data_IF_995382699954
#
_entry.id   IF_995382699954
#
_cell.length_a   1.000
_cell.length_b   1.000
_cell.length_c   1.000
_cell.angle_alpha   90.00
_cell.angle_beta   90.00
_cell.angle_gamma   90.00
#
_symmetry.space_group_name_H-M   'P 1'
#
loop_
_entity.id
_entity.type
_entity.pdbx_description
1 polymer ?
#
# COMPACT_ATOMS: atom_id res chain seq x y z
N UNK A 1 -7.73 6.59 -6.62
CA UNK A 1 -6.03 6.39 -6.59
C UNK A 1 -5.75 5.38 -7.32
N UNK A 2 -4.54 5.26 -8.33
CA UNK A 2 -4.10 3.84 -8.08
C UNK A 2 -3.09 3.67 -8.41
N UNK A 3 -2.86 1.81 -7.79
CA UNK A 3 -1.59 1.28 -7.69
C UNK A 3 -1.42 0.12 -8.18
N UNK A 4 -0.15 -0.07 -9.10
CA UNK A 4 0.06 -1.58 -10.01
C UNK A 4 1.26 -2.43 -9.28
N UNK A 5 0.58 -3.56 -9.14
CA UNK A 5 0.93 -5.13 -8.31
C UNK A 5 1.07 -6.16 -9.77
N UNK A 6 2.39 -6.17 -10.06
CA UNK A 6 2.65 -7.51 -11.00
C UNK A 6 1.51 -7.31 -12.30
N UNK A 7 0.88 -7.99 -13.04
CA UNK A 7 0.11 -7.45 -14.48
C UNK A 7 -0.74 -6.51 -14.08
N UNK A 8 -1.45 -6.30 -13.33
CA UNK A 8 -2.85 -5.48 -12.99
C UNK A 8 -3.01 -4.35 -12.13
N UNK A 9 -3.75 -3.24 -12.56
CA UNK A 9 -3.83 -2.08 -11.88
C UNK A 9 -5.17 -2.19 -11.28
N UNK A 10 -4.93 -1.37 -9.70
CA UNK A 10 -5.84 -1.38 -8.97
C UNK A 10 -6.76 -0.34 -8.71
N UNK A 11 -7.56 0.43 -9.11
CA UNK A 11 -8.08 1.47 -8.49
C UNK A 11 -8.13 1.02 -6.58
N UNK A 12 -8.29 2.42 -6.13
CA UNK A 12 -8.00 1.94 -4.41
C UNK A 12 -8.50 3.67 -3.46
N UNK A 13 -9.12 3.63 -2.60
CA UNK A 13 -9.30 4.70 -1.70
C UNK A 13 -9.17 4.03 -0.50
N UNK A 14 -8.98 5.39 0.13
CA UNK A 14 -8.53 5.30 1.98
C UNK A 14 -9.97 6.01 2.55
N UNK A 15 -10.96 5.06 2.99
CA UNK A 15 -12.02 5.23 3.57
C UNK A 15 -12.23 4.24 5.17
N UNK A 16 -12.97 4.64 6.02
CA UNK A 16 -13.26 4.23 7.52
C UNK A 16 -13.17 2.95 7.03
N UNK A 17 -14.43 2.45 6.38
CA UNK A 17 -14.25 1.11 5.84
C UNK A 17 -13.23 0.06 5.39
N UNK A 18 -12.52 0.86 4.23
CA UNK A 18 -10.84 0.30 4.51
C UNK A 18 -10.11 -0.10 5.37
N UNK A 19 -9.88 1.20 6.46
CA UNK A 19 -9.38 0.67 7.57
C UNK A 19 -10.02 -0.23 8.60
N UNK A 20 -11.34 -0.48 8.76
CA UNK A 20 -12.14 -1.65 9.52
C UNK A 20 -11.66 -3.26 8.74
N UNK A 21 -11.83 -2.97 7.59
CA UNK A 21 -11.49 -4.36 6.90
C UNK A 21 -10.09 -4.89 6.93
N UNK A 22 -9.15 -4.03 7.53
CA UNK A 22 -7.94 -3.78 7.46
C UNK A 22 -7.50 -4.71 8.68
N UNK A 23 -8.05 -4.11 9.71
CA UNK A 23 -8.27 -4.36 11.12
C UNK A 23 -8.85 -5.89 11.57
N UNK A 24 -10.16 -5.58 10.83
CA UNK A 24 -11.17 -7.47 11.25
C UNK A 24 -10.13 -8.38 10.85
N UNK A 25 -9.54 -8.61 9.55
CA UNK A 25 -8.12 -9.21 8.68
C UNK A 25 -7.49 -9.28 9.76
N UNK A 26 -6.32 -8.27 10.16
CA UNK A 26 -5.09 -8.51 10.58
C UNK A 26 -4.78 -8.66 12.09
N UNK A 27 -6.02 -7.46 12.82
CA UNK A 27 -5.95 -7.32 14.00
C UNK A 27 -4.60 -5.59 14.37
N UNK A 28 -4.23 -5.20 12.89
CA UNK A 28 -3.57 -3.97 12.92
C UNK A 28 -4.27 -3.03 12.35
N UNK A 29 -3.84 -1.80 12.67
CA UNK A 29 -4.46 -0.89 11.96
C UNK A 29 -3.84 -0.05 10.92
N UNK A 30 -4.43 0.21 9.87
CA UNK A 30 -3.95 0.54 8.69
C UNK A 30 -3.37 1.71 8.65
N UNK A 31 -3.45 2.87 9.47
CA UNK A 31 -2.51 4.18 9.47
C UNK A 31 -1.01 3.97 9.88
N UNK A 32 -1.00 3.15 11.26
CA UNK A 32 0.06 3.01 11.59
C UNK A 32 1.00 2.13 10.93
N UNK A 33 0.69 1.51 10.16
CA UNK A 33 1.59 0.05 8.88
C UNK A 33 1.95 0.94 7.67
N UNK A 34 0.81 1.99 7.26
CA UNK A 34 1.45 2.40 6.33
C UNK A 34 2.37 3.90 6.96
N UNK A 35 2.18 4.85 8.20
CA UNK A 35 3.09 5.45 8.19
C UNK A 35 4.41 4.48 8.73
N UNK A 36 4.96 3.34 9.15
CA UNK A 36 6.19 2.79 9.19
C UNK A 36 6.56 1.80 7.92
N UNK A 37 6.26 2.03 7.17
CA UNK A 37 6.17 1.86 5.89
C UNK A 37 7.19 3.15 5.38
N UNK A 38 6.48 4.17 5.47
CA UNK A 38 7.40 5.97 5.26
C UNK A 38 8.69 5.90 6.24
N UNK A 39 8.13 5.82 7.23
CA UNK A 39 9.45 6.15 8.20
C UNK A 39 10.38 4.76 8.24
N UNK A 40 10.53 3.34 7.72
CA UNK A 40 11.44 2.75 7.00
C UNK A 40 12.16 3.13 6.27
N UNK A 41 11.21 3.24 5.00
CA UNK A 41 11.77 3.61 3.93
C UNK A 41 12.53 4.72 3.88
N UNK A 42 12.49 6.31 5.07
CA UNK A 42 13.30 6.94 4.99
C UNK A 42 14.04 7.29 5.90
N UNK A 43 14.20 6.02 6.98
CA UNK A 43 15.44 5.92 7.55
C UNK A 43 16.59 5.17 7.20
N UNK A 44 16.51 4.47 5.70
CA UNK A 44 17.11 4.10 5.05
C UNK A 44 17.94 4.56 3.94
N UNK A 45 17.42 5.93 3.58
CA UNK A 45 18.12 6.62 2.51
C UNK A 45 19.30 6.98 2.16
N UNK A 46 19.82 6.33 2.84
CA UNK A 46 21.19 6.01 2.57
C UNK A 46 21.96 4.64 2.27
N UNK A 47 20.94 3.70 2.66
CA UNK A 47 21.11 2.14 2.44
C UNK A 47 20.90 1.90 0.62
N UNK A 48 22.09 0.68 0.27
CA UNK A 48 21.12 0.16 -0.87
C UNK A 48 20.13 -0.28 -1.45
N UNK A 49 19.85 -0.53 -2.21
CA UNK A 49 18.23 -0.62 -2.81
C UNK A 49 18.12 -2.13 -1.74
N UNK A 50 19.08 -3.02 -1.84
CA UNK A 50 18.26 -4.91 -1.40
C UNK A 50 18.76 -4.64 0.05
N UNK A 51 19.04 -3.58 0.78
CA UNK A 51 19.22 -3.69 1.78
C UNK A 51 17.51 -3.31 2.46
N UNK A 52 17.34 -1.76 1.45
CA UNK A 52 16.15 -1.45 1.69
C UNK A 52 14.77 -2.06 1.32
N UNK A 53 15.03 -3.23 0.58
CA UNK A 53 13.85 -3.68 0.63
C UNK A 53 13.93 -5.41 0.80
N UNK A 54 14.90 -5.52 1.63
CA UNK A 54 15.04 -6.57 2.34
C UNK A 54 14.50 -6.46 4.06
N UNK A 55 14.71 -5.14 4.65
CA UNK A 55 13.99 -4.07 5.41
C UNK A 55 12.67 -3.96 5.94
N UNK A 56 12.07 -3.67 4.34
CA UNK A 56 10.78 -3.03 4.24
C UNK A 56 10.03 -4.77 4.06
N UNK A 57 10.37 -5.56 3.62
CA UNK A 57 9.89 -7.07 3.16
C UNK A 57 9.86 -7.15 4.94
N UNK A 58 10.79 -6.81 5.63
CA UNK A 58 10.75 -7.69 7.23
C UNK A 58 9.70 -6.90 7.64
N UNK A 59 8.83 -5.66 8.24
CA UNK A 59 8.21 -4.76 8.90
C UNK A 59 6.78 -5.73 9.24
N UNK A 60 6.59 -6.51 8.19
CA UNK A 60 5.09 -7.10 8.09
C UNK A 60 5.40 -8.57 6.89
N UNK A 61 4.20 -9.45 7.68
CA UNK A 61 4.53 -10.75 7.02
C UNK A 61 3.60 -10.65 5.20
N UNK A 62 3.72 -10.91 4.13
CA UNK A 62 3.46 -11.13 3.17
C UNK A 62 1.48 -11.07 3.44
N UNK A 63 1.64 -11.76 4.39
CA UNK A 63 -0.07 -12.20 4.44
C UNK A 63 -1.08 -10.47 4.93
N UNK A 64 0.03 -10.38 5.60
CA UNK A 64 -0.17 -8.46 6.02
C UNK A 64 -0.48 -8.10 4.63
N UNK A 65 0.53 -7.74 3.81
CA UNK A 65 0.58 -7.14 2.78
C UNK A 65 -0.60 -7.17 1.84
N UNK A 66 -0.90 -8.72 1.35
CA UNK A 66 -2.39 -8.81 0.59
C UNK A 66 -3.14 -8.33 1.19
N UNK A 67 -3.81 -8.34 2.80
CA UNK A 67 -4.77 -8.08 3.19
C UNK A 67 -4.76 -6.57 2.81
N UNK A 68 -3.83 -5.96 3.04
CA UNK A 68 -3.58 -4.22 3.07
C UNK A 68 -4.10 -3.59 1.39
N UNK A 69 -3.69 -4.60 0.44
CA UNK A 69 -4.12 -4.31 -0.74
C UNK A 69 -5.47 -4.39 -1.16
N UNK A 70 -6.00 -5.81 -0.34
CA UNK A 70 -7.09 -6.02 -0.55
C UNK A 70 -8.75 -5.34 0.09
N UNK A 71 -7.88 -4.77 1.36
CA UNK A 71 -8.68 -3.60 2.21
C UNK A 71 -8.58 -2.11 1.49
N UNK A 72 -7.83 -2.06 0.74
CA UNK A 72 -7.65 -0.58 0.12
C UNK A 72 -8.23 -0.49 -1.10
N UNK A 73 -8.45 -1.92 -1.87
CA UNK A 73 -8.85 -1.75 -3.26
C UNK A 73 -10.79 -1.71 -3.73
N UNK A 74 -10.92 -1.16 -4.19
CA UNK A 74 -12.58 -0.92 -4.41
C UNK A 74 -13.11 -2.40 -4.55
N UNK A 75 -14.68 -2.58 -4.17
CA UNK A 75 -15.31 -3.38 -3.92
C UNK A 75 -15.50 -3.70 -5.31
N UNK A 76 -15.79 -2.88 -6.42
CA UNK A 76 -16.06 -3.31 -7.58
C UNK A 76 -15.16 -3.70 -8.55
N UNK A 77 -13.93 -3.86 -7.94
CA UNK A 77 -12.44 -4.50 -8.72
C UNK A 77 -12.90 -5.82 -8.76
N UNK A 78 -13.65 -6.66 -7.77
CA UNK A 78 -14.02 -8.21 -7.79
C UNK A 78 -12.34 -8.86 -7.47
N UNK A 79 -11.52 -7.92 -6.94
CA UNK A 79 -9.97 -8.71 -6.72
C UNK A 79 -9.96 -9.50 -5.39
N UNK A 80 -9.24 -10.69 -5.54
CA UNK A 80 -9.73 -11.51 -4.07
C UNK A 80 -8.13 -11.72 -3.74
N UNK A 81 -8.26 -12.58 -2.17
CA UNK A 81 -7.26 -12.41 -1.49
C UNK A 81 -5.85 -13.40 -2.38
N UNK A 82 -6.36 -14.55 -2.72
CA UNK A 82 -5.36 -15.35 -3.48
C UNK A 82 -4.90 -14.22 -4.68
N UNK A 83 -5.64 -13.48 -5.48
CA UNK A 83 -4.96 -12.60 -6.37
C UNK A 83 -4.00 -11.74 -6.04
N UNK A 84 -3.70 -11.00 -4.79
CA UNK A 84 -2.70 -10.17 -4.09
C UNK A 84 -2.03 -11.47 -4.26
N UNK A 85 -2.09 -12.45 -3.05
CA UNK A 85 -1.11 -13.46 -2.60
C UNK A 85 -0.02 -14.04 -3.63
N UNK A 86 -0.82 -14.28 -5.59
CA UNK A 86 0.17 -14.52 -6.69
C UNK A 86 0.59 -13.64 -7.10
N UNK A 87 -0.08 -12.50 -6.66
CA UNK A 87 0.52 -11.09 -7.64
C UNK A 87 1.98 -10.77 -6.92
N UNK A 88 1.67 -10.93 -5.55
CA UNK A 88 3.01 -10.72 -4.25
C UNK A 88 3.92 -11.70 -4.54
N UNK A 89 3.69 -13.29 -4.88
CA UNK A 89 4.92 -13.77 -5.61
C UNK A 89 5.35 -13.66 -6.11
N UNK A 90 4.70 -13.17 -7.77
CA UNK A 90 5.49 -13.17 -9.14
C UNK A 90 5.85 -11.27 -9.26
N UNK A 91 5.94 -10.72 -8.57
CA UNK A 91 6.96 -9.82 -8.32
C UNK A 91 7.81 -9.52 -8.26
N UNK A 92 8.70 -9.11 -8.92
CA UNK A 92 10.68 -9.03 -8.34
C UNK A 92 10.61 -8.80 -6.95
N UNK A 93 11.32 -9.69 -6.70
CA UNK A 93 12.28 -9.29 -5.46
C UNK A 93 13.38 -8.17 -5.25
N UNK A 94 13.78 -7.66 -6.50
CA UNK A 94 15.07 -6.22 -6.59
C UNK A 94 14.14 -5.42 -7.73
N UNK A 95 14.29 -4.27 -7.43
CA UNK A 95 14.00 -3.57 -8.58
C UNK A 95 13.74 -3.67 -10.24
N UNK A 96 13.22 -4.24 -11.24
CA UNK A 96 13.67 -3.88 -11.91
C UNK A 96 14.21 -2.78 -13.03
N UNK A 97 15.55 -2.97 -13.87
CA UNK A 97 16.18 -1.96 -14.99
C UNK A 97 15.46 -2.05 -15.86
N UNK A 98 14.22 -2.58 -16.63
CA UNK A 98 13.26 -2.67 -17.55
C UNK A 98 12.13 -1.54 -17.55
N UNK A 99 11.75 -0.51 -18.68
CA UNK A 99 11.02 0.63 -18.32
C UNK A 99 9.56 -0.30 -18.48
N UNK A 100 9.42 -1.79 -19.02
CA UNK A 100 8.30 -2.08 -19.78
C UNK A 100 7.71 -3.04 -19.07
N UNK A 101 8.37 -3.25 -17.60
CA UNK A 101 8.07 -4.51 -16.69
C UNK A 101 7.37 -4.50 -15.63
N UNK A 102 6.51 -4.04 -15.23
CA UNK A 102 5.48 -4.05 -13.56
C UNK A 102 5.76 -5.24 -13.08
N UNK A 103 7.03 -5.05 -12.80
CA UNK A 103 7.24 -6.23 -11.15
C UNK A 103 7.88 -5.49 -9.71
N UNK A 104 7.15 -4.22 -9.88
CA UNK A 104 8.12 -3.54 -8.82
C UNK A 104 7.57 -3.88 -7.33
N UNK A 105 8.98 -4.55 -6.60
CA UNK A 105 8.80 -5.30 -5.48
C UNK A 105 7.69 -4.99 -4.47
N UNK A 106 6.62 -5.31 -4.02
CA UNK A 106 5.30 -4.88 -3.49
C UNK A 106 5.61 -4.30 -2.13
N UNK A 107 6.87 -4.23 -1.46
CA UNK A 107 6.81 -3.30 -0.32
C UNK A 107 7.14 -1.81 -0.68
N UNK A 108 7.90 -1.81 -1.90
CA UNK A 108 7.78 -0.42 -2.59
C UNK A 108 6.84 -0.11 -3.44
N UNK A 109 5.41 -1.00 -3.65
CA UNK A 109 4.41 -0.37 -4.29
C UNK A 109 3.47 0.01 -2.55
N UNK A 110 3.66 -0.57 -1.77
CA UNK A 110 3.38 -0.20 -0.23
C UNK A 110 3.86 0.93 0.44
N UNK A 111 5.29 1.50 0.06
CA UNK A 111 5.43 2.95 -0.36
C UNK A 111 4.82 3.46 -1.04
N UNK A 112 4.93 3.28 -1.80
CA UNK A 112 4.16 4.17 -2.55
C UNK A 112 2.70 4.86 -2.44
N UNK A 113 1.77 4.16 -2.13
CA UNK A 113 0.44 3.77 -1.71
C UNK A 113 0.64 4.74 -0.44
N UNK A 114 2.00 4.91 0.57
CA UNK A 114 1.89 5.37 1.78
C UNK A 114 1.66 6.78 1.47
N UNK A 115 2.93 7.23 0.53
CA UNK A 115 2.98 8.13 0.39
C UNK A 115 1.76 8.88 -0.28
N UNK A 116 1.33 8.46 -1.23
CA UNK A 116 0.07 8.80 -1.73
C UNK A 116 -0.73 9.49 -1.25
N UNK A 117 -0.87 8.24 -0.34
CA UNK A 117 -2.56 8.59 0.81
C UNK A 117 -1.82 9.12 1.77
N UNK A 118 -0.79 9.62 1.90
CA UNK A 118 -0.51 10.75 3.15
C UNK A 118 -0.67 11.93 2.69
N UNK A 119 -0.26 11.96 1.28
CA UNK A 119 -0.31 13.53 0.56
C UNK A 119 -2.27 13.81 0.43
N UNK A 120 -2.95 12.83 0.16
CA UNK A 120 -4.26 12.77 -0.09
C UNK A 120 -4.98 13.22 0.93
N UNK A 121 -4.36 12.66 2.41
CA UNK A 121 -5.06 13.69 3.43
C UNK A 121 -4.42 14.80 3.67
N UNK A 122 -2.96 14.94 4.08
CA UNK A 122 -2.91 16.45 3.75
C UNK A 122 -3.30 17.36 2.74
N UNK A 123 -3.68 17.06 1.79
CA UNK A 123 -4.55 18.07 0.92
C UNK A 123 -5.95 17.98 0.96
N UNK A 124 -6.72 17.31 1.69
CA UNK A 124 -8.14 17.04 1.92
C UNK A 124 -8.26 17.32 3.14
N UNK A 125 -7.73 17.14 4.20
CA UNK A 125 -7.89 17.50 5.61
C UNK A 125 -8.27 19.26 5.81
N UNK A 126 -7.98 19.99 4.77
CA UNK A 126 -8.24 21.59 4.60
C UNK A 126 -9.55 21.73 4.11
N UNK A 127 -10.13 20.56 3.91
CA UNK A 127 -12.02 20.90 3.40
C UNK A 127 -13.25 21.41 4.70
N UNK A 128 -12.79 22.33 4.96
CA UNK A 128 -13.88 22.29 6.04
C UNK A 128 -15.34 21.88 5.42
N UNK A 129 -16.15 20.96 6.54
CA UNK A 129 -17.36 20.82 6.56
C UNK A 129 -17.81 22.12 6.51
N UNK A 130 -18.39 22.77 5.65
CA UNK A 130 -19.32 23.77 5.48
C UNK A 130 -20.48 22.91 6.36
N UNK A 131 -20.51 23.75 7.79
CA UNK A 131 -21.77 23.65 8.97
C UNK A 131 -23.15 23.51 8.41
N UNK A 132 -23.58 22.61 8.01
CA UNK A 132 -24.96 22.60 7.90
C UNK A 132 -25.57 23.07 9.17
N UNK A 133 -25.53 24.73 9.67
CA UNK A 133 -26.52 24.90 10.20
C UNK A 133 -27.68 25.42 9.52
N UNK A 134 -28.40 24.84 9.63
CA UNK A 134 -30.15 25.02 9.51
C UNK A 134 -31.06 24.76 10.51
#
# INVERSE_FOLDING_TARGET
>A
MEFKLAYKSYSYGMSLASCKRFTDATGLDLHPVLMEYIHKFTELKDASILDRLTQLSKLYSREVACHLFMSITDKESHATLDEFQDATFRVSWVQSSRDDDLSEPYPLVIVGIAMEVNRYINENIHVKKKDTSD
#
